data_IF_989419279712
#
_entry.id   IF_989419279712
#
_cell.length_a   1.000
_cell.length_b   1.000
_cell.length_c   1.000
_cell.angle_alpha   90.00
_cell.angle_beta   90.00
_cell.angle_gamma   90.00
#
_symmetry.space_group_name_H-M   'P 1'
#
loop_
_entity.id
_entity.type
_entity.pdbx_description
1 polymer ?
#
# COMPACT_ATOMS: atom_id res chain seq x y z
N UNK A 1 -38.38 12.42 -18.26
CA UNK A 1 -36.99 11.53 -19.11
C UNK A 1 -35.82 11.68 -18.63
N UNK A 2 -35.68 11.00 -17.69
CA UNK A 2 -34.18 11.02 -16.97
C UNK A 2 -33.37 9.34 -17.14
N UNK A 3 -32.46 9.70 -18.14
CA UNK A 3 -31.61 8.70 -17.91
C UNK A 3 -30.53 8.31 -17.03
N UNK A 4 -30.78 7.75 -16.22
CA UNK A 4 -29.98 7.17 -14.98
C UNK A 4 -28.68 6.15 -15.68
N UNK A 5 -27.51 6.53 -15.66
CA UNK A 5 -26.11 6.18 -16.20
C UNK A 5 -25.74 5.53 -15.10
N UNK A 6 -26.65 4.12 -14.34
CA UNK A 6 -25.82 2.72 -14.23
C UNK A 6 -24.75 2.30 -14.59
N UNK A 7 -23.50 2.56 -14.19
CA UNK A 7 -21.83 1.67 -14.11
C UNK A 7 -22.33 0.30 -13.67
N UNK A 8 -21.87 -0.52 -15.16
CA UNK A 8 -21.88 -1.77 -14.46
C UNK A 8 -20.78 -2.20 -13.87
N UNK A 9 -21.16 -2.75 -12.25
CA UNK A 9 -20.44 -3.41 -12.30
C UNK A 9 -19.50 -5.03 -12.81
N UNK A 10 -19.98 -5.42 -13.60
CA UNK A 10 -20.19 -6.63 -14.13
C UNK A 10 -19.23 -7.42 -15.21
N UNK A 11 -18.63 -6.10 -15.73
CA UNK A 11 -17.20 -6.18 -16.38
C UNK A 11 -16.22 -6.92 -15.99
N UNK A 12 -15.75 -6.08 -14.58
CA UNK A 12 -14.52 -6.94 -13.90
C UNK A 12 -14.16 -7.90 -13.34
N UNK A 13 -15.42 -8.41 -13.09
CA UNK A 13 -15.66 -9.76 -12.62
C UNK A 13 -15.28 -10.68 -13.44
N UNK A 14 -16.07 -10.43 -14.82
CA UNK A 14 -15.45 -11.29 -15.59
C UNK A 14 -14.20 -11.15 -16.08
N UNK A 15 -13.46 -9.84 -16.42
CA UNK A 15 -12.30 -10.07 -16.44
C UNK A 15 -11.23 -10.87 -15.67
N UNK A 16 -11.42 -10.45 -14.05
CA UNK A 16 -10.54 -10.96 -13.35
C UNK A 16 -10.99 -12.54 -13.47
N UNK A 17 -12.08 -13.23 -13.90
CA UNK A 17 -12.01 -14.68 -13.88
C UNK A 17 -11.88 -14.58 -15.27
N UNK A 18 -11.43 -14.64 -16.28
CA UNK A 18 -10.47 -14.51 -17.84
C UNK A 18 -9.40 -14.72 -16.78
N UNK A 19 -8.96 -13.65 -16.41
CA UNK A 19 -7.32 -13.61 -16.15
C UNK A 19 -7.28 -14.58 -15.32
N UNK A 20 -8.15 -14.82 -14.42
CA UNK A 20 -7.28 -15.87 -13.39
C UNK A 20 -7.50 -17.45 -14.28
N UNK A 21 -8.26 -17.45 -15.40
CA UNK A 21 -8.12 -18.72 -16.26
C UNK A 21 -7.04 -18.78 -17.10
N UNK A 22 -7.24 -17.65 -17.45
CA UNK A 22 -5.36 -17.35 -17.91
C UNK A 22 -3.89 -18.04 -16.61
N UNK A 23 -4.40 -17.28 -15.96
CA UNK A 23 -3.25 -17.51 -14.20
C UNK A 23 -3.23 -19.08 -14.33
N UNK A 24 -4.34 -19.56 -14.95
CA UNK A 24 -4.64 -21.14 -14.10
C UNK A 24 -3.85 -22.16 -15.78
N UNK A 25 -4.27 -21.37 -16.50
CA UNK A 25 -3.30 -21.89 -18.07
C UNK A 25 -1.28 -21.56 -17.71
N UNK A 26 -0.99 -20.89 -16.80
CA UNK A 26 0.18 -20.55 -17.25
C UNK A 26 0.55 -20.92 -15.22
N UNK A 27 -0.36 -21.88 -14.62
CA UNK A 27 0.18 -22.64 -13.48
C UNK A 27 0.28 -22.10 -11.88
N UNK A 28 -0.29 -20.58 -12.10
CA UNK A 28 -0.86 -19.39 -11.13
C UNK A 28 -2.42 -19.96 -10.66
N UNK A 29 -2.47 -20.76 -9.71
CA UNK A 29 -3.53 -20.94 -8.54
C UNK A 29 -3.85 -19.85 -7.92
N UNK A 30 -4.67 -19.36 -7.97
CA UNK A 30 -5.76 -18.53 -6.73
C UNK A 30 -5.89 -19.91 -5.97
N UNK A 31 -5.55 -19.44 -4.63
CA UNK A 31 -5.33 -20.08 -2.94
C UNK A 31 -3.89 -21.23 -3.03
N UNK A 32 -3.43 -20.35 -1.88
CA UNK A 32 -2.03 -21.49 -1.89
C UNK A 32 -1.70 -22.47 -2.76
N UNK A 33 -0.60 -21.90 -3.17
CA UNK A 33 0.47 -23.11 -3.77
C UNK A 33 2.24 -22.58 -3.12
N UNK A 34 2.41 -23.80 -2.22
CA UNK A 34 4.11 -23.59 -2.47
C UNK A 34 4.90 -24.05 -3.36
N UNK A 35 5.66 -23.48 -3.84
CA UNK A 35 6.56 -24.28 -5.33
C UNK A 35 8.04 -23.80 -4.64
N UNK A 36 8.51 -25.39 -4.57
CA UNK A 36 9.96 -25.29 -4.28
C UNK A 36 10.62 -25.44 -5.89
N UNK A 37 11.46 -24.63 -5.91
CA UNK A 37 12.68 -25.54 -7.14
C UNK A 37 13.37 -26.47 -7.27
N UNK A 38 13.32 -27.56 -8.12
CA UNK A 38 14.55 -28.50 -8.00
C UNK A 38 15.61 -27.81 -9.08
N UNK A 39 16.67 -28.16 -8.43
CA UNK A 39 18.14 -27.74 -9.30
C UNK A 39 18.68 -28.42 -10.77
N UNK A 40 18.58 -27.34 -11.60
CA UNK A 40 19.52 -28.21 -12.38
C UNK A 40 20.73 -26.87 -12.60
N UNK A 41 21.80 -27.14 -12.19
CA UNK A 41 23.27 -26.57 -12.31
C UNK A 41 23.47 -26.67 -14.00
N UNK A 42 23.94 -25.63 -14.83
CA UNK A 42 24.98 -25.22 -15.42
C UNK A 42 25.35 -24.01 -15.43
N UNK A 43 26.66 -23.56 -15.11
CA UNK A 43 27.20 -22.47 -14.74
C UNK A 43 27.50 -21.19 -16.12
N UNK A 44 27.88 -20.08 -15.68
CA UNK A 44 28.75 -18.96 -16.20
C UNK A 44 29.15 -17.87 -15.04
N UNK A 45 30.22 -17.31 -14.77
CA UNK A 45 30.44 -16.60 -13.53
C UNK A 45 30.49 -15.38 -14.17
N UNK A 46 29.62 -14.57 -13.74
CA UNK A 46 29.38 -12.71 -13.35
C UNK A 46 28.93 -12.63 -12.26
N UNK A 47 29.50 -11.51 -11.44
CA UNK A 47 29.52 -11.17 -10.37
C UNK A 47 28.33 -11.00 -9.56
N UNK A 48 27.80 -12.21 -9.03
CA UNK A 48 26.52 -12.00 -7.79
C UNK A 48 26.52 -11.40 -6.53
N UNK A 49 25.67 -10.43 -6.14
CA UNK A 49 26.04 -10.45 -4.41
C UNK A 49 25.06 -11.62 -4.34
N UNK A 50 25.46 -12.43 -3.33
CA UNK A 50 24.77 -13.77 -2.67
C UNK A 50 24.08 -13.24 -1.55
N UNK A 51 22.61 -12.55 -2.21
CA UNK A 51 21.59 -13.06 -0.98
C UNK A 51 20.93 -14.82 -0.99
N UNK A 52 21.50 -15.65 -0.67
CA UNK A 52 21.07 -17.03 -0.36
C UNK A 52 20.46 -16.96 0.93
N UNK A 53 18.90 -16.10 0.54
CA UNK A 53 17.73 -16.35 1.42
C UNK A 53 16.67 -17.42 0.71
N UNK A 54 16.02 -17.98 1.67
CA UNK A 54 15.01 -18.70 0.81
C UNK A 54 13.72 -17.51 0.16
N UNK A 55 13.40 -17.49 -0.84
CA UNK A 55 12.55 -16.73 -1.54
C UNK A 55 11.30 -17.25 -1.30
N UNK A 56 10.74 -16.33 -0.51
CA UNK A 56 9.03 -16.53 0.29
C UNK A 56 8.29 -16.47 -1.14
N UNK A 57 7.58 -17.39 -1.74
CA UNK A 57 6.68 -16.95 -2.34
C UNK A 57 5.95 -16.04 -2.23
N UNK A 58 5.77 -14.44 -3.19
CA UNK A 58 5.36 -13.69 -3.07
C UNK A 58 3.96 -14.36 -3.29
N UNK A 59 2.79 -13.45 -2.62
CA UNK A 59 1.26 -13.52 -2.60
C UNK A 59 0.69 -12.63 -3.34
N UNK A 60 0.50 -13.06 -4.36
CA UNK A 60 -0.60 -11.96 -5.32
C UNK A 60 -1.61 -12.52 -4.97
N UNK A 61 -2.52 -10.95 -4.85
CA UNK A 61 -4.31 -11.08 -3.99
C UNK A 61 -4.96 -9.86 -4.79
N UNK A 62 -6.05 -10.31 -5.68
CA UNK A 62 -6.56 -9.52 -6.54
C UNK A 62 -7.96 -9.36 -5.48
N UNK A 63 -7.95 -8.12 -5.33
CA UNK A 63 -9.03 -7.67 -4.38
C UNK A 63 -10.42 -7.27 -5.10
N UNK A 64 -11.71 -8.21 -4.82
CA UNK A 64 -13.06 -7.60 -5.37
C UNK A 64 -13.57 -6.74 -4.20
N UNK A 65 -14.53 -5.89 -4.37
CA UNK A 65 -15.49 -5.45 -3.12
C UNK A 65 -16.08 -6.45 -2.69
N UNK A 66 -16.18 -7.73 -2.79
CA UNK A 66 -16.49 -8.72 -1.70
C UNK A 66 -15.68 -9.23 -1.00
N UNK A 67 -14.45 -9.04 -1.28
CA UNK A 67 -12.90 -9.51 -0.35
C UNK A 67 -13.02 -8.58 0.61
N UNK A 68 -12.63 -9.51 1.85
CA UNK A 68 -12.08 -8.86 3.07
C UNK A 68 -10.97 -7.72 3.24
N UNK A 69 -10.29 -6.50 2.90
CA UNK A 69 -9.46 -5.76 3.02
C UNK A 69 -8.38 -6.54 4.02
N UNK A 70 -8.81 -6.92 5.32
CA UNK A 70 -8.61 -7.35 6.25
C UNK A 70 -7.56 -8.63 6.11
N UNK A 71 -8.14 -9.67 5.55
CA UNK A 71 -7.69 -11.01 5.03
C UNK A 71 -6.61 -10.81 3.53
N UNK A 72 -7.07 -9.59 2.63
CA UNK A 72 -6.03 -9.53 1.86
C UNK A 72 -4.96 -9.24 2.58
N UNK A 73 -4.72 -8.19 3.57
CA UNK A 73 -3.51 -7.33 4.01
C UNK A 73 -2.60 -8.64 5.33
N UNK A 74 -3.80 -9.32 5.68
CA UNK A 74 -3.45 -9.66 6.76
C UNK A 74 -2.53 -8.73 7.81
N UNK A 75 -2.87 -7.03 8.62
CA UNK A 75 -1.99 -7.07 9.56
C UNK A 75 -2.30 -7.38 10.41
N UNK A 76 -1.09 -7.06 11.16
CA UNK A 76 -1.03 -7.63 12.60
C UNK A 76 -1.14 -6.54 13.58
N UNK A 77 -1.83 -7.03 14.72
CA UNK A 77 -2.08 -5.93 15.82
C UNK A 77 -1.02 -5.11 15.99
N UNK A 78 -1.47 -4.03 16.55
CA UNK A 78 -0.19 -2.29 16.60
C UNK A 78 -0.23 -1.88 15.18
N UNK A 79 0.91 -1.31 15.01
CA UNK A 79 1.65 0.07 13.99
C UNK A 79 1.15 -1.06 12.77
N UNK A 80 0.55 -0.25 11.81
CA UNK A 80 0.62 -0.22 10.00
C UNK A 80 0.50 1.32 9.23
N UNK A 81 1.99 1.24 8.95
CA UNK A 81 2.37 2.77 7.90
C UNK A 81 2.05 2.16 6.58
N UNK A 82 1.48 3.48 5.92
CA UNK A 82 1.60 2.94 4.49
C UNK A 82 2.08 4.38 3.85
N UNK A 83 2.96 3.75 2.86
CA UNK A 83 3.94 4.74 2.17
C UNK A 83 3.37 4.79 0.26
N UNK A 84 4.36 5.80 0.12
CA UNK A 84 4.04 5.77 -1.55
C UNK A 84 2.85 6.62 -2.03
N UNK A 85 2.24 5.99 -3.46
CA UNK A 85 1.38 7.17 -3.98
C UNK A 85 -0.16 6.14 -4.56
N UNK A 86 -0.82 6.87 -4.45
CA UNK A 86 -2.49 6.40 -5.14
C UNK A 86 -2.62 5.35 -4.21
N UNK A 87 -4.01 6.21 -3.40
CA UNK A 87 -4.83 5.85 -2.90
C UNK A 87 -4.52 5.09 -1.20
N UNK A 88 -3.17 5.75 -0.78
CA UNK A 88 -2.90 5.41 0.85
C UNK A 88 -4.24 5.54 1.91
N UNK A 89 -4.69 6.95 1.68
CA UNK A 89 -5.50 7.30 2.68
C UNK A 89 -6.59 6.70 2.42
N UNK A 90 -7.33 6.11 1.01
CA UNK A 90 -8.43 5.36 1.03
C UNK A 90 -8.32 4.25 1.62
N UNK A 91 -6.79 3.38 1.77
CA UNK A 91 -6.97 2.12 1.63
C UNK A 91 -6.82 2.37 3.20
N UNK A 92 -6.00 3.40 4.08
CA UNK A 92 -5.85 3.17 5.53
C UNK A 92 -7.66 3.68 6.19
N UNK A 93 -8.37 4.63 5.14
CA UNK A 93 -10.07 4.46 5.96
C UNK A 93 -10.74 2.83 5.79
N UNK A 94 -10.22 3.04 4.34
CA UNK A 94 -11.15 1.48 4.50
C UNK A 94 -10.95 0.41 5.24
N UNK A 95 -9.48 -0.33 5.73
CA UNK A 95 -9.12 -1.07 6.35
C UNK A 95 -9.44 -0.44 7.68
N UNK A 96 -9.12 0.53 8.34
CA UNK A 96 -9.15 1.00 9.70
C UNK A 96 -11.37 0.30 9.87
N UNK A 97 -12.34 0.93 8.64
CA UNK A 97 -13.77 1.03 8.97
C UNK A 97 -14.00 -0.85 9.23
N UNK A 98 -13.30 -1.78 8.38
CA UNK A 98 -13.09 -3.29 8.24
C UNK A 98 -12.57 -3.55 9.65
N UNK A 99 -12.07 -2.87 10.27
CA UNK A 99 -11.15 -3.70 11.46
C UNK A 99 -11.86 -3.30 12.62
N UNK A 100 -12.58 -2.00 12.69
CA UNK A 100 -13.33 -1.40 13.68
C UNK A 100 -14.79 -2.60 13.34
N UNK A 101 -15.43 -2.49 12.39
CA UNK A 101 -16.35 -3.07 11.92
C UNK A 101 -16.69 -4.65 12.85
N UNK A 102 -15.35 -5.41 12.69
CA UNK A 102 -14.70 -6.68 13.25
C UNK A 102 -14.77 -6.67 14.42
N UNK A 103 -15.15 -5.17 15.29
CA UNK A 103 -15.47 -5.35 16.92
C UNK A 103 -13.57 -4.58 17.31
N UNK A 104 -12.82 -4.41 16.10
CA UNK A 104 -11.36 -3.58 17.01
C UNK A 104 -11.42 -2.51 17.24
N UNK A 105 -10.71 -2.14 18.40
CA UNK A 105 -10.33 -1.14 18.57
C UNK A 105 -8.96 -0.26 17.48
N UNK A 106 -9.35 1.34 16.62
CA UNK A 106 -8.69 1.11 15.33
C UNK A 106 -8.26 2.60 16.09
N UNK A 107 -6.75 3.07 15.89
CA UNK A 107 -6.95 4.67 15.56
C UNK A 107 -6.45 4.70 14.59
N UNK A 108 -6.70 5.82 13.70
CA UNK A 108 -6.35 6.49 12.46
C UNK A 108 -5.20 7.53 13.10
N UNK A 109 -4.08 7.80 12.46
CA UNK A 109 -3.11 8.62 12.90
C UNK A 109 -2.00 8.54 11.53
N UNK A 110 -1.73 10.27 11.82
CA UNK A 110 -0.75 11.07 10.27
C UNK A 110 1.05 11.26 11.26
N UNK A 111 2.08 10.93 10.36
CA UNK A 111 3.23 11.31 11.03
C UNK A 111 3.58 12.54 9.29
N UNK A 112 2.44 12.71 8.84
CA UNK A 112 2.52 13.52 7.26
C UNK A 112 1.14 14.59 7.35
N UNK A 113 0.98 15.50 6.70
CA UNK A 113 -0.39 16.44 6.21
C UNK A 113 -1.39 15.38 5.34
N UNK A 114 -2.57 15.14 6.36
CA UNK A 114 -3.60 14.68 5.57
C UNK A 114 -4.99 15.37 5.68
N UNK A 115 -5.89 15.44 4.83
CA UNK A 115 -6.73 15.64 5.50
C UNK A 115 -7.66 14.95 6.02
N UNK A 116 -8.55 15.89 7.06
CA UNK A 116 -9.62 15.37 7.99
C UNK A 116 -10.15 14.02 7.40
N UNK A 117 -10.19 12.78 8.01
CA UNK A 117 -10.93 11.53 7.18
C UNK A 117 -12.85 11.72 7.75
N UNK A 118 -13.35 11.23 6.19
CA UNK A 118 -15.02 11.72 6.56
C UNK A 118 -15.37 10.99 7.75
N UNK A 119 -16.23 11.35 8.19
CA UNK A 119 -17.24 10.72 9.35
C UNK A 119 -16.62 9.42 10.18
N UNK A 120 -15.17 10.31 10.91
CA UNK A 120 -14.52 9.55 11.66
C UNK A 120 -14.59 10.98 12.68
N UNK A 121 -14.45 10.33 14.22
CA UNK A 121 -14.29 11.21 15.05
C UNK A 121 -12.52 11.89 14.90
N UNK A 122 -12.29 13.04 15.29
CA UNK A 122 -11.25 13.74 15.33
C UNK A 122 -10.81 14.15 17.04
N UNK A 123 -9.58 13.88 17.14
CA UNK A 123 -9.36 13.98 18.58
C UNK A 123 -7.68 14.36 18.80
N UNK A 124 -7.32 15.20 19.56
CA UNK A 124 -6.10 15.59 19.48
C UNK A 124 -5.61 15.21 21.49
N UNK A 125 -5.66 13.96 22.23
CA UNK A 125 -5.71 13.85 23.15
C UNK A 125 -4.73 14.44 23.84
N UNK A 126 -4.56 15.21 24.29
CA UNK A 126 -3.30 15.42 25.63
C UNK A 126 -2.83 14.29 26.93
N UNK A 127 -3.50 13.22 26.60
CA UNK A 127 -3.16 12.01 27.84
C UNK A 127 -3.72 10.85 27.29
N UNK A 128 -2.92 9.78 27.56
CA UNK A 128 -3.61 8.49 27.74
C UNK A 128 -4.78 8.20 28.39
N UNK A 129 -4.93 8.72 29.31
CA UNK A 129 -6.45 8.69 29.69
C UNK A 129 -7.74 9.41 28.90
N UNK A 130 -7.61 10.74 28.64
CA UNK A 130 -8.08 11.31 27.23
C UNK A 130 -8.37 10.30 25.76
N UNK A 131 -6.86 9.94 25.56
CA UNK A 131 -6.96 8.65 24.22
C UNK A 131 -7.87 7.45 24.90
N UNK A 132 -8.30 6.78 25.51
CA UNK A 132 -8.73 5.87 26.53
C UNK A 132 -10.43 6.14 26.52
N UNK A 133 -10.93 6.95 27.08
CA UNK A 133 -12.12 7.51 26.79
C UNK A 133 -12.50 7.57 25.71
N UNK A 134 -11.57 8.48 24.41
CA UNK A 134 -12.37 8.47 22.91
C UNK A 134 -12.71 6.93 22.75
N UNK A 135 -11.76 6.00 22.85
CA UNK A 135 -11.98 4.49 22.48
C UNK A 135 -13.11 3.81 23.41
N UNK A 136 -12.85 4.18 24.37
CA UNK A 136 -14.34 3.41 24.87
C UNK A 136 -15.81 4.07 24.48
N UNK A 137 -15.81 4.89 23.67
CA UNK A 137 -17.01 5.73 23.54
C UNK A 137 -16.83 5.25 21.87
N UNK A 138 -15.89 5.29 21.40
CA UNK A 138 -16.00 4.82 19.62
C UNK A 138 -15.12 3.91 19.44
N UNK A 139 -15.33 2.96 18.43
CA UNK A 139 -14.47 1.71 17.92
C UNK A 139 -13.15 2.54 17.09
N UNK A 140 -13.40 3.35 16.47
CA UNK A 140 -12.41 4.27 15.24
C UNK A 140 -12.22 5.95 15.77
N UNK A 141 -11.40 5.98 15.80
CA UNK A 141 -11.10 7.53 16.13
C UNK A 141 -9.57 8.26 15.60
N UNK A 142 -9.73 9.11 14.90
CA UNK A 142 -8.42 10.00 14.45
C UNK A 142 -8.09 10.59 15.46
N UNK A 143 -6.71 10.05 15.77
CA UNK A 143 -5.95 10.83 16.51
C UNK A 143 -4.84 11.95 15.90
N UNK A 144 -4.85 12.96 15.77
CA UNK A 144 -3.67 13.77 14.87
C UNK A 144 -4.89 15.54 15.59
N UNK A 145 -3.52 16.59 15.19
CA UNK A 145 -4.13 17.75 15.41
C UNK A 145 -4.26 18.95 14.08
N UNK A 146 -5.21 19.35 14.15
CA UNK A 146 -5.84 20.51 13.06
C UNK A 146 -4.19 21.23 12.59
N UNK A 147 -3.96 21.15 11.49
CA UNK A 147 -2.16 21.90 10.72
C UNK A 147 -3.08 23.23 9.83
N UNK A 148 -1.85 23.56 9.18
CA UNK A 148 -2.70 24.53 7.90
C UNK A 148 -3.48 24.11 6.63
N UNK A 149 -4.19 24.83 6.27
CA UNK A 149 -5.16 24.64 4.83
C UNK A 149 -5.84 23.86 5.13
N UNK A 150 -6.47 23.32 6.64
CA UNK A 150 -7.60 22.43 6.74
C UNK A 150 -6.87 20.78 6.98
N UNK A 151 -5.79 20.70 6.80
CA UNK A 151 -5.13 19.55 6.73
C UNK A 151 -4.92 19.02 8.63
N UNK A 152 -4.55 17.82 8.73
CA UNK A 152 -4.27 16.86 9.90
C UNK A 152 -2.60 17.21 10.22
N UNK A 153 -1.74 16.92 11.10
CA UNK A 153 -0.51 16.57 11.14
C UNK A 153 -0.64 15.42 12.81
N UNK A 154 0.78 15.17 13.21
CA UNK A 154 0.67 14.35 13.87
C UNK A 154 -0.23 14.73 15.29
N UNK A 155 -0.56 13.73 16.29
CA UNK A 155 -1.38 14.49 17.59
C UNK A 155 -0.24 14.77 18.39
N UNK A 156 -0.20 15.22 19.48
CA UNK A 156 0.60 15.33 20.85
C UNK A 156 1.12 13.91 21.27
N UNK A 157 0.13 13.66 21.91
CA UNK A 157 0.00 11.97 22.05
C UNK A 157 1.15 11.43 21.22
N UNK A 158 2.38 10.63 22.03
CA UNK A 158 2.98 9.69 21.02
C UNK A 158 2.59 8.43 20.70
N UNK A 159 3.30 8.01 19.49
CA UNK A 159 2.77 6.97 19.58
C UNK A 159 2.82 5.73 20.24
N UNK A 160 4.33 5.76 21.36
CA UNK A 160 4.51 4.90 21.61
C UNK A 160 3.30 4.33 23.22
N UNK A 161 2.72 5.70 23.35
CA UNK A 161 1.34 5.49 24.53
C UNK A 161 0.19 5.62 23.91
N UNK A 162 0.21 5.56 22.26
CA UNK A 162 -1.10 4.78 21.62
C UNK A 162 -1.04 3.71 21.67
N UNK A 163 0.35 3.37 21.08
CA UNK A 163 -0.27 1.61 20.73
C UNK A 163 -0.67 0.63 21.84
N UNK A 164 -0.69 0.88 23.42
CA UNK A 164 -1.09 -0.10 24.16
C UNK A 164 -2.77 -0.06 24.26
N UNK A 165 -3.17 1.37 23.69
CA UNK A 165 -4.66 1.76 23.51
C UNK A 165 -5.78 0.66 22.43
N UNK A 166 -5.07 0.54 21.64
CA UNK A 166 -5.86 -0.18 20.50
C UNK A 166 -5.06 -1.23 20.11
N UNK A 167 -6.41 -1.72 19.09
CA UNK A 167 -5.44 -3.02 18.06
C UNK A 167 -4.69 -3.11 17.52
N UNK A 168 -5.18 -1.32 16.51
CA UNK A 168 -4.84 -1.30 15.28
C UNK A 168 -4.41 0.37 15.57
N UNK A 169 -3.23 0.39 14.99
CA UNK A 169 -2.97 2.07 14.99
C UNK A 169 -2.45 1.77 13.15
N UNK A 170 -3.29 3.00 12.30
CA UNK A 170 -3.17 2.64 11.05
C UNK A 170 -2.20 4.40 10.92
N UNK A 171 -1.44 4.45 9.96
CA UNK A 171 -0.58 5.73 10.19
C UNK A 171 -0.24 6.04 8.55
N UNK A 172 -0.23 7.37 7.96
CA UNK A 172 -0.02 7.52 6.70
C UNK A 172 1.16 8.52 6.99
N UNK A 173 2.43 7.96 6.54
CA UNK A 173 3.71 7.99 6.83
C UNK A 173 4.52 8.97 5.81
N UNK A 174 3.91 9.23 5.06
CA UNK A 174 4.48 9.92 3.76
C UNK A 174 3.55 10.89 2.97
N UNK A 175 3.69 11.71 2.21
CA UNK A 175 2.38 12.58 1.49
C UNK A 175 2.83 12.47 0.16
N UNK A 176 2.17 12.38 -0.62
CA UNK A 176 2.30 12.40 -2.16
C UNK A 176 1.97 13.16 -3.29
N UNK A 177 1.12 14.27 -2.77
CA UNK A 177 -0.20 15.10 -3.19
C UNK A 177 -0.78 14.77 -4.05
N UNK A 178 -1.48 13.68 -4.33
CA UNK A 178 -2.47 12.35 -4.93
C UNK A 178 -1.75 12.31 -6.63
N UNK A 179 -0.53 12.18 -6.44
CA UNK A 179 0.47 11.78 -7.40
C UNK A 179 0.44 9.98 -7.24
N UNK A 180 0.04 9.44 -8.59
CA UNK A 180 -0.48 7.78 -8.40
C UNK A 180 1.18 7.36 -8.14
N UNK A 181 2.02 8.09 -7.93
CA UNK A 181 3.96 7.07 -8.07
C UNK A 181 4.31 8.43 -7.23
N UNK A 182 5.34 7.68 -6.55
CA UNK A 182 6.11 8.68 -5.50
C UNK A 182 7.72 7.92 -5.31
N UNK A 183 8.95 8.93 -5.49
CA UNK A 183 10.01 8.29 -4.78
C UNK A 183 10.21 9.24 -3.70
N UNK A 184 10.82 8.66 -2.20
CA UNK A 184 10.98 9.57 -0.99
C UNK A 184 12.29 10.67 -1.08
N UNK A 185 12.03 11.49 -0.61
CA UNK A 185 13.03 12.17 -0.14
C UNK A 185 13.91 12.08 0.69
N UNK A 186 14.86 12.47 1.10
CA UNK A 186 16.05 12.31 2.30
C UNK A 186 15.23 12.16 3.39
N UNK A 187 14.23 12.78 3.61
CA UNK A 187 13.59 12.90 4.96
C UNK A 187 12.79 12.26 5.44
N UNK A 188 12.17 11.40 4.18
CA UNK A 188 10.68 10.66 4.15
C UNK A 188 11.42 8.75 3.87
N UNK A 189 10.55 7.72 3.89
CA UNK A 189 9.24 8.18 4.78
C UNK A 189 9.01 8.29 6.39
N UNK A 190 8.40 9.30 7.32
CA UNK A 190 9.03 9.04 8.61
C UNK A 190 7.99 7.90 9.33
N UNK A 191 8.37 6.37 9.06
CA UNK A 191 7.83 5.30 9.39
C UNK A 191 8.53 5.31 11.26
N UNK A 192 7.59 5.09 12.17
CA UNK A 192 7.50 4.87 13.21
C UNK A 192 8.13 3.39 13.50
N UNK A 193 9.18 3.51 14.38
CA UNK A 193 9.92 2.44 14.65
C UNK A 193 9.00 1.31 15.13
N UNK A 194 7.87 1.44 15.50
CA UNK A 194 6.75 -0.09 16.24
C UNK A 194 6.41 -0.43 14.82
N UNK A 195 6.50 0.34 13.75
CA UNK A 195 5.41 -0.38 12.59
C UNK A 195 6.08 -1.94 12.57
N UNK A 196 4.98 -2.63 12.21
CA UNK A 196 4.96 -4.38 11.89
C UNK A 196 4.40 -4.74 10.88
N UNK A 197 3.84 -3.28 10.29
CA UNK A 197 3.89 -3.65 8.44
C UNK A 197 3.51 -2.61 7.89
N UNK A 198 4.21 -2.56 6.66
CA UNK A 198 4.36 -1.65 5.82
C UNK A 198 3.51 -1.82 4.97
N UNK A 199 2.70 -0.90 4.10
CA UNK A 199 2.31 -1.22 3.15
C UNK A 199 2.48 0.15 2.30
N UNK A 200 2.91 -0.68 1.07
CA UNK A 200 3.48 0.70 -0.13
C UNK A 200 2.21 0.67 -1.33
N UNK A 201 1.66 2.26 -1.57
CA UNK A 201 0.66 2.00 -2.42
C UNK A 201 1.52 2.51 -4.11
N UNK A 202 1.09 1.96 -4.73
CA UNK A 202 0.69 2.72 -5.95
C UNK A 202 -0.10 3.17 -6.69
N UNK A 203 -0.70 3.86 -7.85
CA UNK A 203 -1.49 4.16 -8.40
C UNK A 203 -1.11 3.74 -10.37
N UNK A 204 -2.27 3.08 -10.17
CA UNK A 204 -1.69 2.53 -11.72
C UNK A 204 -1.85 3.52 -13.06
N UNK A 205 -2.80 4.64 -12.74
CA UNK A 205 -2.88 5.42 -14.03
C UNK A 205 -1.87 6.20 -13.77
N UNK A 206 -0.61 5.59 -13.10
CA UNK A 206 0.77 6.47 -13.41
C UNK A 206 1.14 5.73 -14.42
N UNK A 207 1.12 4.62 -14.73
CA UNK A 207 1.50 3.72 -15.61
C UNK A 207 1.51 4.03 -17.10
N UNK A 208 2.18 4.18 -17.89
CA UNK A 208 2.42 4.67 -19.57
C UNK A 208 2.17 6.19 -19.36
N UNK A 209 2.36 7.13 -18.35
CA UNK A 209 2.19 8.28 -18.52
C UNK A 209 4.22 8.33 -17.88
N UNK A 210 4.20 9.99 -18.58
CA UNK A 210 5.55 10.46 -18.08
C UNK A 210 5.94 10.51 -16.96
N UNK A 211 7.48 9.95 -16.21
CA UNK A 211 7.48 10.25 -15.03
C UNK A 211 6.99 11.46 -14.11
N UNK A 212 7.39 12.79 -14.95
CA UNK A 212 7.56 14.08 -14.51
C UNK A 212 5.38 14.45 -14.11
N UNK A 213 4.84 13.84 -14.43
CA UNK A 213 3.61 14.02 -14.46
C UNK A 213 3.01 13.09 -13.56
N UNK A 214 3.48 11.42 -13.50
CA UNK A 214 3.10 10.39 -12.44
C UNK A 214 3.82 10.72 -10.89
N UNK A 215 4.59 10.50 -10.59
CA UNK A 215 5.56 10.76 -9.63
C UNK A 215 5.51 12.12 -8.99
N UNK A 216 5.49 12.00 -7.44
CA UNK A 216 5.56 12.93 -7.03
C UNK A 216 6.75 12.80 -6.80
N UNK A 217 7.71 14.22 -6.42
CA UNK A 217 9.15 13.75 -7.09
C UNK A 217 9.94 12.96 -8.30
N UNK A 218 9.37 13.34 -9.19
CA UNK A 218 9.63 13.04 -11.17
C UNK A 218 11.81 12.79 -11.01
N UNK A 219 12.32 13.62 -10.43
CA UNK A 219 13.65 13.64 -10.28
C UNK A 219 14.48 12.33 -9.67
N UNK A 220 13.46 12.25 -8.36
CA UNK A 220 13.82 10.99 -7.57
C UNK A 220 13.35 9.68 -8.40
N UNK A 221 12.44 9.83 -8.77
CA UNK A 221 12.13 8.66 -9.28
C UNK A 221 12.85 8.31 -10.51
N UNK A 222 13.01 9.23 -11.21
CA UNK A 222 13.67 8.81 -12.78
C UNK A 222 15.29 8.37 -11.98
N UNK A 223 16.09 8.72 -11.60
CA UNK A 223 16.83 8.26 -10.93
C UNK A 223 17.22 7.27 -10.43
N UNK A 224 16.00 6.68 -9.21
CA UNK A 224 16.16 5.53 -9.42
C UNK A 224 15.80 4.13 -10.47
N UNK A 225 14.89 4.73 -11.64
CA UNK A 225 14.86 3.59 -12.48
C UNK A 225 15.81 4.13 -13.86
N UNK A 226 16.70 4.76 -13.37
CA UNK A 226 17.87 5.21 -14.41
C UNK A 226 17.24 5.77 -15.46
N UNK A 227 16.67 6.80 -15.21
CA UNK A 227 15.85 7.29 -16.95
C UNK A 227 15.87 8.83 -16.62
N UNK A 228 15.41 9.76 -17.49
CA UNK A 228 15.07 11.21 -17.42
C UNK A 228 13.73 11.33 -16.76
N UNK A 229 12.82 12.59 -16.30
CA UNK A 229 11.79 12.72 -16.01
C UNK A 229 10.85 12.63 -17.16
N UNK A 230 11.07 12.91 -18.79
CA UNK A 230 10.41 12.85 -20.27
C UNK A 230 10.19 11.39 -20.59
N UNK A 231 10.73 10.28 -19.67
CA UNK A 231 10.82 8.92 -20.17
C UNK A 231 9.23 8.46 -19.47
N UNK A 232 8.53 7.36 -20.24
CA UNK A 232 7.38 6.93 -19.31
C UNK A 232 7.35 5.52 -18.82
N UNK A 233 6.83 5.99 -17.51
CA UNK A 233 6.92 4.90 -16.59
C UNK A 233 6.20 3.82 -17.05
N UNK A 234 6.93 2.66 -16.72
CA UNK A 234 6.59 1.12 -17.25
C UNK A 234 6.71 0.21 -16.39
N UNK A 235 5.79 -1.10 -15.90
CA UNK A 235 5.52 -1.44 -15.25
C UNK A 235 7.05 -2.00 -14.56
N UNK A 236 8.17 -2.46 -14.85
CA UNK A 236 9.07 -2.59 -14.30
C UNK A 236 10.33 -1.45 -13.26
N UNK A 237 9.64 -0.18 -14.14
CA UNK A 237 9.94 0.98 -13.44
C UNK A 237 9.23 0.87 -11.76
N UNK A 238 7.79 0.94 -11.93
CA UNK A 238 7.02 0.69 -10.60
C UNK A 238 7.70 -0.15 -9.91
N UNK A 239 7.44 -1.89 -10.50
CA UNK A 239 7.96 -2.38 -9.54
C UNK A 239 9.80 -2.42 -8.68
N UNK A 240 10.49 -1.66 -9.42
CA UNK A 240 11.91 -1.29 -9.22
C UNK A 240 11.56 -0.26 -7.84
N UNK A 241 11.06 0.95 -8.35
CA UNK A 241 10.86 2.09 -7.00
C UNK A 241 9.80 1.48 -5.71
N UNK A 242 9.00 0.68 -5.97
CA UNK A 242 8.13 -0.10 -5.02
C UNK A 242 9.28 -0.94 -4.10
N UNK A 243 9.69 -1.93 -4.53
CA UNK A 243 11.18 -2.35 -4.31
C UNK A 243 12.43 -1.90 -3.52
N UNK A 244 12.58 -0.95 -3.92
CA UNK A 244 13.85 -0.26 -3.77
C UNK A 244 13.98 0.03 -2.59
N UNK A 245 15.76 -0.16 -1.59
CA UNK A 245 15.69 0.15 -0.53
C UNK A 245 16.26 1.76 -0.02
N UNK A 246 16.05 2.37 -1.43
CA UNK A 246 15.70 4.15 -1.84
C UNK A 246 14.36 4.59 -2.25
N UNK A 247 13.96 3.48 -2.32
CA UNK A 247 12.10 3.75 -2.48
C UNK A 247 11.44 3.16 -1.10
N UNK A 248 10.80 2.61 -1.90
CA UNK A 248 9.24 2.47 -0.96
C UNK A 248 9.59 1.72 0.35
N UNK A 249 10.96 0.75 0.12
CA UNK A 249 11.18 0.11 1.32
C UNK A 249 12.25 0.98 2.42
N UNK A 250 12.33 2.53 1.71
CA UNK A 250 13.40 2.90 2.97
C UNK A 250 12.79 3.30 4.07
N UNK A 251 13.75 2.87 5.14
CA UNK A 251 13.36 3.00 6.33
C UNK A 251 12.70 2.12 7.17
N UNK A 252 12.21 0.99 6.47
CA UNK A 252 11.50 -0.57 6.99
C UNK A 252 12.04 -0.72 8.20
N UNK A 253 11.69 -0.64 9.62
CA UNK A 253 12.21 -1.45 10.58
C UNK A 253 12.58 -2.72 10.61
N UNK A 254 13.01 -3.06 11.27
CA UNK A 254 13.89 -4.50 11.22
C UNK A 254 12.72 -5.30 11.58
N UNK A 255 12.63 -6.75 11.23
CA UNK A 255 11.35 -7.53 11.45
C UNK A 255 9.75 -6.96 10.76
N UNK A 256 9.92 -5.90 10.61
CA UNK A 256 8.83 -5.44 9.89
C UNK A 256 8.04 -5.90 8.40
N UNK A 257 6.80 -6.38 8.32
CA UNK A 257 6.07 -7.20 7.25
C UNK A 257 6.26 -6.10 6.09
N UNK A 258 6.53 -6.45 4.84
CA UNK A 258 6.35 -5.37 3.56
C UNK A 258 5.28 -5.98 3.00
N UNK A 259 4.01 -5.72 2.36
CA UNK A 259 3.25 -5.50 1.24
C UNK A 259 3.16 -4.67 0.87
N UNK A 260 2.50 -4.85 -0.83
CA UNK A 260 2.57 -3.43 -1.98
C UNK A 260 1.09 -3.41 -2.19
N UNK A 261 0.07 -2.49 -2.17
CA UNK A 261 -1.21 -2.20 -3.10
C UNK A 261 -0.75 -1.63 -4.17
N UNK A 262 -1.04 -2.29 -5.64
CA UNK A 262 -1.59 -1.62 -6.91
C UNK A 262 -2.74 -1.16 -7.31
N UNK A 263 -3.06 -0.63 -7.03
CA UNK A 263 -4.79 0.75 -6.72
C UNK A 263 -5.16 1.25 -7.89
N UNK A 264 -5.98 1.41 -8.35
CA UNK A 264 -6.77 1.82 -9.23
C UNK A 264 -6.55 0.80 -10.59
N UNK A 265 -7.15 -0.25 -10.19
CA UNK A 265 -7.21 -1.29 -11.30
C UNK A 265 -8.58 -1.01 -11.97
N UNK A 266 -8.89 -0.07 -11.86
CA UNK A 266 -10.93 -0.05 -12.27
C UNK A 266 -10.77 -0.29 -14.20
N UNK A 267 -9.93 -0.63 -15.00
CA UNK A 267 -9.96 -0.50 -16.10
C UNK A 267 -9.37 -1.80 -16.34
N UNK A 268 -9.29 -2.35 -17.94
CA UNK A 268 -8.64 -3.91 -18.44
C UNK A 268 -7.36 -3.53 -18.60
N UNK A 269 -6.85 -2.20 -19.00
CA UNK A 269 -5.43 -1.53 -19.24
C UNK A 269 -4.30 -1.28 -17.83
N UNK A 270 -5.30 -0.70 -17.15
CA UNK A 270 -4.17 -0.84 -15.41
C UNK A 270 -4.51 -2.42 -14.57
N UNK A 271 -5.39 -3.00 -14.90
CA UNK A 271 -5.04 -4.23 -14.38
C UNK A 271 -4.35 -5.20 -15.27
N UNK A 272 -4.12 -4.96 -16.43
CA UNK A 272 -2.68 -5.66 -17.21
C UNK A 272 -1.39 -4.70 -16.81
N UNK A 273 -1.20 -3.58 -16.77
CA UNK A 273 -0.34 -3.10 -15.81
C UNK A 273 -0.21 -3.38 -14.62
N UNK A 274 -0.92 -4.11 -14.03
CA UNK A 274 -0.59 -4.02 -12.16
C UNK A 274 -0.25 -5.81 -12.61
N UNK A 275 -0.85 -6.96 -13.17
CA UNK A 275 -0.09 -8.21 -13.71
C UNK A 275 0.97 -8.04 -13.95
N UNK A 276 1.28 -6.95 -15.23
CA UNK A 276 2.76 -6.74 -15.07
C UNK A 276 4.12 -6.30 -14.04
N UNK A 277 3.34 -5.35 -13.07
CA UNK A 277 4.20 -4.92 -12.06
C UNK A 277 4.39 -6.25 -11.16
N UNK A 278 3.28 -6.87 -11.04
CA UNK A 278 3.26 -8.36 -9.97
C UNK A 278 4.29 -8.97 -10.48
N UNK A 279 4.21 -9.52 -11.80
CA UNK A 279 5.55 -10.51 -12.30
C UNK A 279 6.69 -9.98 -12.03
N UNK A 280 6.89 -8.91 -12.06
CA UNK A 280 8.28 -7.88 -12.16
C UNK A 280 8.15 -8.20 -10.29
N UNK A 281 7.71 -7.92 -9.33
CA UNK A 281 7.72 -8.03 -7.97
C UNK A 281 8.33 -9.54 -7.71
N UNK A 282 8.10 -10.62 -8.21
CA UNK A 282 8.54 -12.12 -8.13
C UNK A 282 9.94 -12.28 -7.69
N UNK A 283 10.87 -11.37 -8.56
CA UNK A 283 12.09 -11.50 -8.21
C UNK A 283 12.41 -10.83 -6.83
N UNK A 284 11.84 -9.96 -6.24
CA UNK A 284 11.98 -9.26 -4.92
C UNK A 284 11.46 -9.83 -3.91
N UNK A 285 12.31 -10.07 -2.71
CA UNK A 285 11.35 -10.27 -1.20
C UNK A 285 10.09 -9.54 -0.62
N UNK A 286 9.15 -9.77 -1.88
CA UNK A 286 8.02 -9.59 -0.91
C UNK A 286 6.87 -10.04 -0.40
N UNK A 287 6.59 -10.38 0.36
CA UNK A 287 5.40 -10.53 1.63
C UNK A 287 4.06 -10.72 0.38
N UNK A 288 3.79 -9.91 -0.14
CA UNK A 288 2.60 -9.93 -0.13
C UNK A 288 1.90 -8.61 -1.33
N UNK A 289 1.69 -8.75 -2.62
CA UNK A 289 1.00 -7.89 -3.36
C UNK A 289 -0.56 -8.15 -3.63
N UNK A 290 -1.13 -6.83 -3.33
CA UNK A 290 -2.77 -6.88 -3.64
C UNK A 290 -3.04 -5.99 -4.49
N UNK A 291 -3.75 -6.35 -5.95
CA UNK A 291 -4.05 -5.75 -6.85
C UNK A 291 -5.88 -5.27 -6.52
N UNK A 292 -5.84 -4.16 -6.54
CA UNK A 292 -6.98 -3.40 -6.36
C UNK A 292 -7.80 -2.34 -7.25
N UNK A 293 -9.33 -1.96 -6.92
CA UNK A 293 -9.46 -0.70 -7.29
C UNK A 293 -10.54 -0.19 -6.30
N UNK A 294 -9.80 0.77 -5.34
CA UNK A 294 -10.40 1.04 -3.83
C UNK A 294 -10.73 3.00 -5.09
N UNK A 295 -11.88 3.18 -4.64
CA UNK A 295 -11.98 4.20 -5.25
C UNK A 295 -11.34 5.80 -4.83
N UNK A 296 -11.81 6.83 -5.32
CA UNK A 296 -11.18 8.23 -5.03
C UNK A 296 -11.77 8.33 -3.77
#
# INVERSE_FOLDING_TARGET
MQRCCRGKPAAIDKIVSGMQRALFRFGMTSANTRFSPQSRLTGDKKKCYPHQGRTKSVQTIFFSNTASLIRAFDPPRGVTALVGGGGKTTLMLRLARALAQSGARVIVTTTTHIFPPDGICLINPASAEEAREALLREQLVCFAKTAERGKLSAPDLPLAQMEPLADYILTEADGARRHPLKAPAAHEPVIPPQTRLVIAAAGLDGAGQMIRDAAFRPALYAALCGKTEEDTVTPRDIALVLAHPQGQRKGLPDGARFAILLNKCDDEARTKSAFAVAVELEQYDIERVVIAALGA
#
